data_IF_724601479736
#
_entry.id   IF_724601479736
#
_cell.length_a   1.000
_cell.length_b   1.000
_cell.length_c   1.000
_cell.angle_alpha   90.00
_cell.angle_beta   90.00
_cell.angle_gamma   90.00
#
_symmetry.space_group_name_H-M   'P 1'
#
loop_
_entity.id
_entity.type
_entity.pdbx_description
1 polymer ?
#
# COMPACT_ATOMS: atom_id res chain seq x y z
N UNK A 1 -7.18 27.82 -29.29
CA UNK A 1 -8.88 27.97 -29.37
C UNK A 1 -8.87 28.38 -28.04
N UNK A 2 -9.27 29.45 -27.08
CA UNK A 2 -9.45 29.81 -26.12
C UNK A 2 -10.71 30.03 -25.64
N UNK A 3 -11.75 30.06 -26.56
CA UNK A 3 -13.10 30.79 -26.41
C UNK A 3 -13.96 30.13 -26.01
N UNK A 4 -14.06 30.18 -24.27
CA UNK A 4 -15.70 29.26 -23.67
C UNK A 4 -17.27 29.76 -24.42
N UNK A 5 -17.62 28.79 -25.04
CA UNK A 5 -19.30 29.10 -25.44
C UNK A 5 -20.18 30.30 -25.22
N UNK A 6 -20.55 30.98 -25.50
CA UNK A 6 -21.59 31.96 -24.89
C UNK A 6 -22.78 30.98 -24.29
N UNK A 7 -22.73 31.16 -22.91
CA UNK A 7 -23.55 31.09 -21.73
C UNK A 7 -22.63 29.43 -20.91
N UNK A 8 -22.16 29.22 -21.20
CA UNK A 8 -20.96 27.92 -20.75
C UNK A 8 -20.64 28.29 -19.20
N UNK A 9 -21.48 28.05 -18.26
CA UNK A 9 -20.85 27.83 -16.65
C UNK A 9 -20.39 27.02 -16.30
N UNK A 10 -18.97 27.14 -16.38
CA UNK A 10 -17.87 25.87 -15.62
C UNK A 10 -18.56 25.39 -14.40
N UNK A 11 -19.17 23.73 -14.23
CA UNK A 11 -19.21 23.06 -13.27
C UNK A 11 -18.82 23.56 -11.99
N UNK A 12 -19.18 23.90 -10.58
CA UNK A 12 -18.74 23.80 -9.47
C UNK A 12 -17.69 22.23 -9.73
N UNK A 13 -16.39 22.74 -9.86
CA UNK A 13 -15.53 21.65 -9.30
C UNK A 13 -15.43 21.32 -7.59
N UNK A 14 -16.15 21.01 -7.26
CA UNK A 14 -15.61 20.50 -5.55
C UNK A 14 -14.36 19.83 -5.80
N UNK A 15 -13.35 20.46 -5.27
CA UNK A 15 -12.10 20.03 -4.85
C UNK A 15 -12.21 18.93 -4.76
N UNK A 16 -12.36 17.28 -5.28
CA UNK A 16 -12.10 15.93 -4.49
C UNK A 16 -10.70 16.08 -3.16
N UNK A 17 -11.46 15.88 -2.09
CA UNK A 17 -10.36 15.83 -1.26
C UNK A 17 -9.25 14.65 -1.55
N UNK A 18 -8.26 15.37 -1.79
CA UNK A 18 -7.03 14.75 -2.19
C UNK A 18 -6.51 13.23 -0.79
N UNK A 19 -6.37 12.23 -0.70
CA UNK A 19 -6.31 11.41 0.24
C UNK A 19 -4.72 11.16 0.65
N UNK A 20 -3.81 11.43 1.54
CA UNK A 20 -2.93 10.49 1.95
C UNK A 20 -2.78 8.96 1.75
N UNK A 21 -2.18 8.67 0.94
CA UNK A 21 -1.70 6.47 0.91
C UNK A 21 -0.51 6.45 1.05
N UNK A 22 0.05 5.48 1.03
CA UNK A 22 0.93 4.45 0.86
C UNK A 22 1.07 3.12 0.34
N UNK A 23 2.09 3.17 -0.57
CA UNK A 23 2.31 1.76 -1.00
C UNK A 23 3.72 0.80 -1.57
N UNK A 24 3.97 -0.35 -0.82
CA UNK A 24 4.97 -1.15 -0.84
C UNK A 24 5.14 -1.57 -2.06
N UNK A 25 5.97 -1.07 -2.54
CA UNK A 25 7.13 -1.87 -3.89
C UNK A 25 8.39 -2.81 -3.15
N UNK A 26 8.17 -3.81 -2.80
CA UNK A 26 8.71 -4.76 -2.35
C UNK A 26 9.59 -5.74 -3.81
N UNK A 27 10.74 -6.23 -3.47
CA UNK A 27 11.62 -6.55 -3.90
C UNK A 27 12.48 -7.79 -3.77
N UNK A 28 12.42 -9.03 -4.02
CA UNK A 28 13.35 -9.98 -3.74
C UNK A 28 14.41 -10.56 -5.13
N UNK A 29 15.11 -11.37 -4.39
CA UNK A 29 16.37 -11.99 -5.12
C UNK A 29 15.63 -12.74 -5.63
N UNK A 30 15.55 -13.36 -7.26
CA UNK A 30 15.81 -14.69 -8.28
C UNK A 30 16.83 -14.88 -9.50
N UNK A 31 17.15 -16.09 -9.29
CA UNK A 31 17.74 -16.35 -10.54
C UNK A 31 17.62 -15.30 -11.95
N UNK A 32 16.77 -14.69 -11.94
CA UNK A 32 16.96 -14.14 -13.00
C UNK A 32 16.49 -11.76 -12.83
N UNK A 33 17.04 -12.01 -11.17
CA UNK A 33 17.09 -10.62 -10.86
C UNK A 33 16.15 -10.42 -9.90
N UNK A 34 16.11 -8.90 -9.72
CA UNK A 34 14.91 -8.61 -8.84
C UNK A 34 13.67 -8.54 -9.21
N UNK A 35 12.55 -9.36 -8.19
CA UNK A 35 11.51 -9.69 -9.03
C UNK A 35 10.47 -8.85 -7.53
N UNK A 36 9.80 -8.14 -8.24
CA UNK A 36 8.39 -6.98 -7.47
C UNK A 36 7.13 -7.56 -7.09
N UNK A 37 6.25 -7.57 -5.96
CA UNK A 37 5.34 -8.19 -6.20
C UNK A 37 4.27 -7.49 -6.39
N UNK A 38 3.00 -7.78 -7.31
CA UNK A 38 2.07 -7.32 -7.72
C UNK A 38 1.19 -8.20 -7.03
N UNK A 39 -0.24 -7.47 -6.28
CA UNK A 39 -1.53 -7.74 -6.20
C UNK A 39 -2.67 -7.80 -7.09
N UNK A 40 -3.26 -8.51 -7.86
CA UNK A 40 -4.45 -8.60 -8.73
C UNK A 40 -5.33 -8.36 -7.83
N UNK A 41 -6.03 -7.11 -7.68
CA UNK A 41 -7.63 -5.92 -6.99
C UNK A 41 -8.87 -7.11 -7.32
N UNK A 42 -9.37 -7.72 -6.66
CA UNK A 42 -11.07 -8.04 -6.73
C UNK A 42 -11.90 -7.36 -7.43
N UNK A 43 -12.62 -7.65 -7.92
CA UNK A 43 -13.85 -6.81 -9.52
C UNK A 43 -14.51 -5.99 -8.51
N UNK A 44 -14.86 -6.29 -7.05
CA UNK A 44 -15.83 -5.68 -6.47
C UNK A 44 -15.10 -4.63 -5.79
N UNK A 45 -13.82 -3.70 -6.60
CA UNK A 45 -13.00 -2.96 -5.95
C UNK A 45 -13.73 -1.35 -6.88
N UNK A 46 -13.90 -0.65 -5.83
CA UNK A 46 -15.09 0.66 -6.20
C UNK A 46 -13.76 1.28 -7.15
N UNK A 47 -12.32 1.16 -6.53
CA UNK A 47 -11.56 2.08 -7.79
C UNK A 47 -10.21 1.04 -8.41
N UNK A 48 -9.95 0.76 -9.81
CA UNK A 48 -9.68 0.23 -10.39
C UNK A 48 -9.64 -1.34 -9.96
N UNK A 49 -10.75 -1.86 -10.22
CA UNK A 49 -11.09 -3.31 -10.06
C UNK A 49 -9.93 -3.96 -10.84
N UNK A 50 -9.86 -5.41 -10.95
CA UNK A 50 -8.92 -5.94 -11.57
C UNK A 50 -7.85 -5.70 -11.93
N UNK A 51 -7.13 -4.54 -11.56
CA UNK A 51 -5.73 -4.20 -11.88
C UNK A 51 -4.62 -4.49 -10.72
N UNK A 52 -4.35 -5.29 -11.51
CA UNK A 52 -2.49 -5.57 -10.60
C UNK A 52 -1.40 -4.12 -9.89
N UNK A 53 -1.80 -4.17 -8.52
CA UNK A 53 -1.39 -3.19 -8.15
C UNK A 53 -0.41 -3.50 -6.82
N UNK A 54 0.28 -2.59 -6.29
CA UNK A 54 1.56 -2.97 -4.83
C UNK A 54 0.43 -2.73 -3.64
N UNK A 55 0.39 -3.75 -2.35
CA UNK A 55 -0.28 -3.34 -1.39
C UNK A 55 0.08 -2.27 -0.86
N UNK A 56 -1.27 -1.85 -0.06
CA UNK A 56 -0.90 -0.52 0.30
C UNK A 56 -2.47 0.64 0.32
N UNK A 57 -2.53 1.43 1.47
CA UNK A 57 -4.24 1.70 1.35
C UNK A 57 -3.75 3.13 1.76
N UNK A 58 -5.20 4.19 2.61
CA UNK A 58 -5.12 5.42 2.42
C UNK A 58 -4.59 5.47 4.42
N UNK A 59 -3.91 6.69 4.93
CA UNK A 59 -3.14 7.26 5.69
C UNK A 59 -4.38 7.64 6.76
N UNK A 60 -4.64 7.22 7.81
CA UNK A 60 -6.03 7.14 8.91
C UNK A 60 -5.56 8.22 9.85
N UNK A 61 -6.16 8.43 10.72
CA UNK A 61 -6.18 9.14 12.02
C UNK A 61 -5.45 8.48 12.96
N UNK A 62 -5.20 7.24 13.07
CA UNK A 62 -4.59 6.02 14.40
C UNK A 62 -3.03 6.12 13.67
N UNK A 63 -3.04 6.00 12.34
CA UNK A 63 -1.52 5.77 11.93
C UNK A 63 -0.80 7.06 12.38
N UNK A 64 -1.89 7.98 12.32
CA UNK A 64 -0.81 9.70 12.45
C UNK A 64 -0.37 9.75 14.64
N UNK A 65 -1.29 8.89 14.84
CA UNK A 65 -1.07 9.08 16.45
C UNK A 65 0.10 8.15 17.03
N UNK A 66 -0.19 6.62 15.86
CA UNK A 66 1.08 5.76 16.11
C UNK A 66 2.14 6.35 15.81
N UNK A 67 2.46 7.57 14.60
CA UNK A 67 3.52 7.86 14.11
C UNK A 67 4.18 9.04 15.42
N UNK A 68 3.11 9.50 15.85
CA UNK A 68 3.55 10.19 17.14
C UNK A 68 4.15 10.06 18.43
N UNK A 69 3.45 8.51 18.32
CA UNK A 69 4.24 8.00 19.67
C UNK A 69 5.36 7.18 19.90
N UNK A 70 5.28 6.13 18.98
CA UNK A 70 6.45 5.23 17.76
C UNK A 70 7.92 6.13 17.59
N UNK A 71 8.75 5.75 18.68
CA UNK A 71 9.59 6.54 18.03
C UNK A 71 10.80 5.71 16.98
N UNK A 72 10.52 4.97 16.37
CA UNK A 72 10.37 4.35 14.87
C UNK A 72 10.48 4.71 14.17
N UNK A 73 9.07 5.47 14.04
CA UNK A 73 8.64 6.56 13.30
C UNK A 73 8.93 8.00 13.42
N UNK A 74 8.61 8.84 12.37
CA UNK A 74 9.06 10.11 12.11
C UNK A 74 7.54 10.92 12.56
N UNK A 75 7.61 11.67 13.45
CA UNK A 75 6.40 11.99 13.98
C UNK A 75 5.95 13.53 12.34
N UNK A 76 6.07 13.00 11.67
CA UNK A 76 5.13 13.87 10.17
C UNK A 76 4.33 12.83 9.46
N UNK A 77 4.37 13.70 7.89
CA UNK A 77 3.13 12.69 7.48
C UNK A 77 4.21 11.35 6.55
N UNK A 78 5.32 11.08 6.83
CA UNK A 78 6.05 9.85 6.09
C UNK A 78 6.00 9.50 6.89
N UNK A 79 6.01 9.51 8.38
CA UNK A 79 6.11 8.43 9.10
C UNK A 79 4.87 8.09 9.86
N UNK A 80 3.56 8.74 9.48
CA UNK A 80 2.17 8.64 9.39
C UNK A 80 2.07 7.63 8.04
N UNK A 81 2.61 7.66 6.78
CA UNK A 81 1.93 7.19 5.56
C UNK A 81 3.13 5.69 6.08
N UNK A 82 3.77 5.69 6.87
CA UNK A 82 4.76 4.56 7.04
C UNK A 82 3.95 3.13 7.74
N UNK A 83 2.96 4.09 8.94
CA UNK A 83 2.34 3.27 9.89
C UNK A 83 1.23 3.00 9.12
N UNK A 84 0.68 3.37 8.33
CA UNK A 84 -0.45 2.93 7.00
C UNK A 84 0.22 2.13 6.56
N UNK A 85 1.43 1.82 6.06
CA UNK A 85 1.81 0.71 5.10
C UNK A 85 2.36 -0.06 5.95
N UNK A 86 2.61 -0.14 7.00
CA UNK A 86 2.92 -1.40 7.70
C UNK A 86 1.87 -1.88 8.23
N UNK A 87 0.84 -1.29 8.51
CA UNK A 87 -0.67 -1.71 8.77
C UNK A 87 -0.95 -2.54 7.65
N UNK A 88 -1.62 -2.13 6.47
CA UNK A 88 -1.88 -2.34 5.30
C UNK A 88 -0.74 -3.87 4.84
N UNK A 89 0.53 -4.12 5.33
CA UNK A 89 1.14 -5.29 4.95
C UNK A 89 0.92 -6.21 6.07
N UNK A 90 0.11 -5.89 7.37
CA UNK A 90 -0.44 -6.74 7.79
C UNK A 90 -2.16 -7.13 7.46
N UNK A 91 -2.72 -6.57 6.98
CA UNK A 91 -3.97 -6.46 6.30
C UNK A 91 -3.88 -7.49 5.28
N UNK A 92 -2.97 -6.83 4.09
CA UNK A 92 -3.60 -7.48 2.77
C UNK A 92 -2.58 -8.58 2.42
N UNK A 93 -1.09 -8.82 3.13
CA UNK A 93 -0.23 -9.55 2.57
C UNK A 93 0.10 -10.86 3.63
N UNK A 94 0.01 -10.24 5.10
CA UNK A 94 0.30 -10.88 6.20
C UNK A 94 1.57 -10.84 6.34
N UNK A 95 2.07 -9.45 6.85
CA UNK A 95 3.54 -9.49 6.96
C UNK A 95 3.71 -8.29 8.09
N UNK A 96 4.66 -8.67 8.30
CA UNK A 96 5.55 -7.76 9.38
C UNK A 96 6.62 -7.51 9.00
N UNK A 97 7.80 -6.10 9.40
CA UNK A 97 9.45 -5.94 9.27
C UNK A 97 9.60 -6.22 10.67
N UNK A 98 10.29 -7.71 10.52
CA UNK A 98 11.17 -7.95 11.77
C UNK A 98 12.35 -6.88 11.86
N UNK A 99 13.40 -7.52 13.03
CA UNK A 99 15.02 -7.25 12.92
C UNK A 99 15.59 -8.10 11.75
N UNK A 100 15.27 -8.89 11.53
CA UNK A 100 15.51 -10.08 10.49
C UNK A 100 14.78 -10.12 9.37
N UNK A 101 14.34 -9.12 8.18
CA UNK A 101 13.71 -9.21 7.99
C UNK A 101 11.97 -9.39 7.53
N UNK A 102 11.18 -9.61 6.47
CA UNK A 102 9.85 -10.10 6.53
C UNK A 102 9.59 -10.81 7.13
N UNK A 103 8.91 -11.03 8.36
CA UNK A 103 8.47 -12.29 8.99
C UNK A 103 6.28 -12.33 8.32
N UNK A 104 6.67 -13.84 8.79
CA UNK A 104 4.51 -13.64 8.51
C UNK A 104 4.23 -13.97 10.47
N UNK A 105 3.07 -12.71 9.57
CA UNK A 105 2.20 -12.46 11.31
C UNK A 105 0.84 -13.65 11.51
N UNK A 106 1.14 -13.87 13.30
CA UNK A 106 0.35 -14.61 13.46
C UNK A 106 -1.29 -14.27 12.89
N UNK A 107 -1.99 -15.35 12.98
CA UNK A 107 -3.62 -15.29 12.17
C UNK A 107 -4.24 -14.68 13.19
N UNK A 108 -3.83 -14.35 14.82
CA UNK A 108 -4.92 -13.99 15.75
C UNK A 108 -4.92 -12.94 15.46
N UNK A 109 -3.69 -12.38 15.83
CA UNK A 109 -2.73 -11.13 15.54
C UNK A 109 -3.42 -10.00 14.34
N UNK A 110 -3.06 -10.97 13.06
CA UNK A 110 -3.59 -10.82 11.40
C UNK A 110 -5.18 -9.68 11.99
N UNK A 111 -6.12 -11.06 12.40
CA UNK A 111 -7.76 -11.09 12.73
C UNK A 111 -7.67 -9.96 13.08
N UNK A 112 -7.25 -9.32 13.98
CA UNK A 112 -7.77 -8.39 14.69
C UNK A 112 -7.02 -7.16 14.39
N UNK A 113 -6.41 -6.97 13.64
CA UNK A 113 -5.89 -5.46 12.77
C UNK A 113 -7.17 -5.67 11.90
N UNK A 114 -7.13 -6.62 11.13
CA UNK A 114 -8.24 -6.42 9.82
C UNK A 114 -9.57 -6.76 9.87
N UNK A 115 -10.24 -6.98 11.64
CA UNK A 115 -11.77 -6.35 11.88
C UNK A 115 -11.40 -5.10 12.36
N UNK A 116 -10.35 -4.55 13.12
CA UNK A 116 -10.18 -3.02 13.46
C UNK A 116 -8.85 -2.36 13.03
N UNK A 117 -8.29 -1.61 12.10
CA UNK A 117 -6.98 -0.79 11.42
C UNK A 117 -6.21 -0.30 12.58
N UNK A 118 -6.79 0.19 13.98
CA UNK A 118 -6.49 0.89 14.52
C UNK A 118 -5.70 -0.30 15.89
N UNK A 119 -5.97 -1.63 16.10
CA UNK A 119 -5.17 -2.73 16.60
C UNK A 119 -3.92 -2.95 16.04
N UNK A 120 -3.54 -2.08 15.11
CA UNK A 120 -1.70 -2.11 14.59
C UNK A 120 -1.43 -1.50 15.65
N UNK A 121 -1.40 -0.25 16.12
CA UNK A 121 -0.83 0.36 16.89
C UNK A 121 -0.58 -0.67 18.24
N UNK A 122 -1.43 -0.69 19.04
CA UNK A 122 -1.56 -1.57 20.29
C UNK A 122 -0.79 -3.11 20.19
N UNK A 123 -1.19 -3.51 19.02
CA UNK A 123 -0.38 -4.65 18.99
C UNK A 123 1.15 -4.33 18.43
N UNK A 124 1.61 -3.19 18.50
CA UNK A 124 3.12 -2.91 18.45
C UNK A 124 3.71 -2.99 19.97
N UNK A 125 2.43 -1.84 20.65
CA UNK A 125 3.46 -1.98 21.92
C UNK A 125 3.42 -2.75 22.48
N UNK A 126 2.36 -3.98 22.58
CA UNK A 126 2.59 -5.27 23.32
C UNK A 126 3.83 -5.99 22.44
N UNK A 127 4.45 -5.62 21.61
CA UNK A 127 5.43 -6.53 20.90
C UNK A 127 5.14 -7.62 20.01
N UNK A 128 3.60 -7.77 19.85
CA UNK A 128 2.77 -8.81 18.79
C UNK A 128 3.36 -8.61 16.72
N UNK A 129 3.75 -7.39 17.03
CA UNK A 129 3.86 -6.47 15.46
C UNK A 129 5.23 -5.67 16.21
N UNK A 130 5.74 -5.76 14.86
CA UNK A 130 6.92 -4.78 14.65
C UNK A 130 7.02 -3.35 13.87
N UNK A 131 7.29 -2.33 14.10
CA UNK A 131 7.71 -0.95 13.79
C UNK A 131 8.47 -1.05 12.95
N UNK A 132 9.29 -1.61 12.59
CA UNK A 132 10.92 -1.40 12.08
C UNK A 132 10.78 -0.56 10.85
N UNK A 133 11.31 0.28 11.10
CA UNK A 133 11.44 1.45 9.96
C UNK A 133 12.41 1.18 8.70
N UNK A 134 13.42 0.31 9.42
CA UNK A 134 14.56 0.01 8.36
C UNK A 134 14.28 -0.68 7.58
N UNK A 135 15.25 -0.16 6.39
CA UNK A 135 15.26 -0.64 5.42
C UNK A 135 14.34 0.15 3.83
N UNK A 136 13.08 0.54 4.80
CA UNK A 136 11.79 1.26 3.71
C UNK A 136 12.92 2.93 3.58
N UNK A 137 12.71 3.17 1.85
CA UNK A 137 13.18 4.13 1.25
C UNK A 137 11.50 4.44 0.39
N UNK A 138 11.37 6.09 0.60
CA UNK A 138 10.36 6.52 -0.77
C UNK A 138 10.99 6.77 -1.98
N UNK A 139 10.40 6.44 -3.17
CA UNK A 139 11.05 6.15 -4.11
C UNK A 139 10.02 7.04 -5.30
N UNK A 140 9.18 7.28 -4.74
CA UNK A 140 8.35 8.64 -5.43
C UNK A 140 6.85 9.03 -4.80
N UNK A 141 6.48 10.39 -4.78
CA UNK A 141 5.12 11.10 -4.61
C UNK A 141 4.45 10.85 -5.96
N UNK A 142 3.14 10.44 -5.59
CA UNK A 142 2.14 10.80 -7.19
C UNK A 142 0.88 11.01 -6.22
N UNK A 143 0.34 12.21 -7.15
CA UNK A 143 -0.91 12.68 -6.69
C UNK A 143 -1.87 12.24 -8.12
N UNK A 144 -3.30 11.30 -7.79
CA UNK A 144 -4.05 10.86 -8.72
C UNK A 144 -4.31 12.67 -9.73
N UNK A 145 -4.30 12.55 -11.01
CA UNK A 145 -4.74 13.79 -11.32
C UNK A 145 -6.42 13.97 -11.49
N UNK A 146 -6.08 15.20 -11.05
CA UNK A 146 -7.47 16.36 -11.43
C UNK A 146 -9.00 15.62 -11.56
N UNK A 147 -9.05 15.06 -12.53
CA UNK A 147 -10.01 14.37 -13.40
C UNK A 147 -10.59 12.89 -12.51
N UNK A 148 -10.44 12.15 -11.89
CA UNK A 148 -10.62 11.26 -11.32
C UNK A 148 -11.51 11.50 -10.23
N UNK A 149 -12.52 10.35 -9.88
CA UNK A 149 -13.23 11.04 -8.48
C UNK A 149 -13.11 10.24 -7.21
N UNK A 150 -11.85 9.36 -7.25
CA UNK A 150 -11.12 9.22 -5.99
C UNK A 150 -10.18 9.50 -6.20
N UNK A 151 -8.95 10.38 -5.37
CA UNK A 151 -8.01 10.94 -5.77
C UNK A 151 -7.52 10.91 -3.95
N UNK A 152 -5.88 10.34 -4.65
CA UNK A 152 -4.71 10.24 -3.62
C UNK A 152 -3.64 10.76 -4.03
N UNK A 153 -2.59 10.71 -2.58
CA UNK A 153 -1.21 11.33 -2.71
C UNK A 153 -0.67 10.33 -2.46
N UNK A 154 -0.01 9.83 -3.34
CA UNK A 154 0.59 7.86 -2.71
C UNK A 154 1.80 7.72 -2.43
N UNK A 155 2.15 7.60 -1.09
CA UNK A 155 3.96 7.38 -1.21
C UNK A 155 4.15 5.78 -1.31
N UNK A 156 5.59 5.86 -2.47
CA UNK A 156 5.66 4.66 -2.67
C UNK A 156 6.90 4.77 -1.96
N UNK A 157 6.55 3.54 -0.61
CA UNK A 157 7.90 3.16 -0.31
C UNK A 157 8.13 1.88 -0.66
N UNK A 158 9.82 1.69 -0.89
CA UNK A 158 10.67 0.40 -1.36
C UNK A 158 10.94 -0.11 -0.69
N UNK A 159 10.69 -1.71 0.15
CA UNK A 159 12.04 -2.32 0.53
C UNK A 159 12.16 -3.15 -0.10
N UNK A 160 13.72 -3.91 0.58
CA UNK A 160 14.00 -5.25 -0.32
C UNK A 160 14.29 -6.42 1.10
N UNK A 161 13.90 -7.24 0.61
CA UNK A 161 14.01 -8.21 1.38
C UNK A 161 14.72 -9.65 0.23
N UNK A 162 15.74 -10.70 0.30
CA UNK A 162 16.11 -11.58 -0.79
C UNK A 162 15.59 -12.40 -0.60
N UNK A 163 14.43 -12.82 0.61
CA UNK A 163 13.95 -14.19 0.34
C UNK A 163 12.71 -13.97 1.46
N UNK A 164 11.70 -12.99 1.08
CA UNK A 164 10.51 -12.76 2.40
C UNK A 164 10.01 -13.99 2.40
N UNK A 165 8.82 -14.44 2.94
CA UNK A 165 8.04 -15.31 3.37
C UNK A 165 6.99 -15.26 2.36
N UNK A 166 6.44 -16.11 1.41
CA UNK A 166 5.09 -15.33 0.43
C UNK A 166 3.99 -15.11 1.45
N UNK A 167 3.65 -14.42 0.07
CA UNK A 167 2.25 -13.30 0.98
C UNK A 167 1.34 -14.29 1.46
N UNK A 168 0.04 -14.01 1.77
CA UNK A 168 -0.76 -14.49 2.15
C UNK A 168 -2.47 -13.78 2.31
N UNK A 169 -3.13 -14.23 1.68
CA UNK A 169 -4.56 -13.63 1.41
C UNK A 169 -5.08 -14.07 2.86
N UNK A 170 -6.10 -13.26 3.50
CA UNK A 170 -6.82 -12.96 4.50
C UNK A 170 -7.80 -13.84 4.61
N UNK A 171 -8.13 -14.55 5.69
CA UNK A 171 -9.40 -16.01 5.81
C UNK A 171 -10.07 -15.37 5.38
N UNK A 172 -10.86 -13.75 5.72
CA UNK A 172 -12.61 -13.58 5.42
C UNK A 172 -12.41 -12.57 3.85
N UNK A 173 -12.94 -11.25 3.74
CA UNK A 173 -12.79 -10.45 2.97
C UNK A 173 -11.24 -9.96 2.81
N UNK A 174 -10.76 -9.85 1.38
CA UNK A 174 -10.16 -9.51 0.53
C UNK A 174 -10.19 -8.67 -0.04
N UNK A 175 -8.78 -7.64 -0.11
CA UNK A 175 -8.78 -6.77 -1.56
C UNK A 175 -8.09 -7.28 -3.00
N UNK A 176 -7.58 -8.58 -2.54
CA UNK A 176 -6.77 -9.09 -3.44
C UNK A 176 -6.97 -10.69 -3.99
N UNK A 177 -7.21 -11.42 -4.67
CA UNK A 177 -7.72 -12.99 -5.20
C UNK A 177 -5.92 -13.33 -5.65
N UNK A 178 -5.23 -12.67 -6.20
CA UNK A 178 -4.26 -13.17 -6.97
C UNK A 178 -2.93 -12.11 -6.74
N UNK A 179 -1.53 -13.16 -6.17
CA UNK A 179 -0.11 -12.72 -5.72
C UNK A 179 0.54 -13.21 -7.01
N UNK A 180 0.93 -12.65 -7.58
CA UNK A 180 2.59 -12.73 -8.73
C UNK A 180 4.32 -11.71 -8.24
N UNK A 181 5.17 -12.74 -8.06
CA UNK A 181 6.34 -12.10 -8.34
C UNK A 181 6.53 -12.14 -9.89
N UNK A 182 7.24 -10.45 -10.24
CA UNK A 182 7.34 -10.53 -11.45
C UNK A 182 9.21 -9.69 -11.59
N UNK A 183 9.79 -9.94 -12.43
CA UNK A 183 10.84 -8.75 -12.88
C UNK A 183 9.84 -8.03 -13.14
N UNK A 184 11.28 -6.83 -13.54
CA UNK A 184 10.48 -5.13 -13.77
C UNK A 184 10.11 -5.44 -15.50
N UNK A 185 10.92 -6.09 -16.02
CA UNK A 185 10.60 -6.67 -17.46
C UNK A 185 9.49 -7.52 -17.91
N UNK A 186 9.42 -8.43 -17.23
CA UNK A 186 8.36 -9.41 -17.29
C UNK A 186 6.90 -8.54 -16.52
N UNK A 187 7.03 -7.84 -15.89
CA UNK A 187 5.71 -6.75 -15.73
C UNK A 187 5.40 -5.71 -16.35
N UNK A 188 6.25 -5.41 -16.96
CA UNK A 188 6.63 -4.04 -18.69
C UNK A 188 5.62 -4.71 -19.73
N UNK A 189 6.14 -5.87 -19.85
CA UNK A 189 5.69 -6.82 -21.10
C UNK A 189 4.24 -7.30 -20.71
N UNK A 190 3.91 -7.64 -19.71
CA UNK A 190 2.42 -8.06 -19.53
C UNK A 190 1.29 -6.90 -19.34
N UNK A 191 2.14 -5.98 -18.89
CA UNK A 191 1.50 -4.38 -19.08
C UNK A 191 1.20 -3.76 -20.41
N UNK A 192 2.23 -4.34 -21.36
CA UNK A 192 2.21 -3.73 -23.10
C UNK A 192 0.83 -4.91 -23.90
N UNK A 193 0.89 -6.29 -23.09
CA UNK A 193 0.18 -7.53 -23.56
C UNK A 193 -1.35 -6.91 -22.97
N UNK A 194 -1.63 -6.02 -22.18
CA UNK A 194 -2.99 -6.05 -21.82
C UNK A 194 -3.25 -7.25 -20.32
N UNK A 195 -2.44 -7.61 -19.92
CA UNK A 195 -2.22 -8.71 -18.51
C UNK A 195 -1.85 -8.35 -17.50
N UNK A 196 -2.00 -6.63 -17.23
CA UNK A 196 -1.99 -6.18 -15.91
C UNK A 196 -3.27 -5.32 -15.49
N UNK A 197 -4.07 -5.79 -16.32
CA UNK A 197 -5.47 -5.19 -16.44
C UNK A 197 -6.69 -5.97 -15.29
#
# INVERSE_FOLDING_TARGET
MSEVPEGFVMPEMTDPRIRPAASLVITRDSDDGAEILFCHRVSQMPSFPDFWAFPGGGVTRYDRVAADDLSQLSPDEDGAALAALMREMVEEVGWTNSEEGIVIVDNNVRDEVIENGENWYPSVKRGDLSANSKGFKIISIRTTPPLAPIRFTNRFFHLHDSNPPEPRLPRGRSEFDEFRWLTPMQALDAWNNSEMR
#
